data_IF_522646844076
#
_entry.id   IF_522646844076
#
_cell.length_a   1.000
_cell.length_b   1.000
_cell.length_c   1.000
_cell.angle_alpha   90.00
_cell.angle_beta   90.00
_cell.angle_gamma   90.00
#
_symmetry.space_group_name_H-M   'P 1'
#
loop_
_entity.id
_entity.type
_entity.pdbx_description
1 polymer ?
#
# COMPACT_ATOMS: atom_id res chain seq x y z
N UNK A 1 -9.07 1.34 -18.41
CA UNK A 1 -10.10 1.00 -17.36
C UNK A 1 -9.41 -0.03 -16.50
N UNK A 2 -9.01 -1.17 -16.59
CA UNK A 2 -8.30 -2.03 -15.68
C UNK A 2 -6.97 -1.56 -14.37
N UNK A 3 -6.12 -0.77 -15.29
CA UNK A 3 -4.80 -0.25 -14.17
C UNK A 3 -5.48 0.48 -13.73
N UNK A 4 -6.19 1.79 -13.82
CA UNK A 4 -6.83 2.62 -13.38
C UNK A 4 -7.82 2.68 -12.22
N UNK A 5 -8.40 1.18 -12.65
CA UNK A 5 -9.36 0.54 -11.28
C UNK A 5 -8.64 0.28 -10.21
N UNK A 6 -7.10 -0.60 -10.51
CA UNK A 6 -6.89 -0.72 -9.53
C UNK A 6 -5.84 0.28 -8.75
N UNK A 7 -5.45 1.30 -9.47
CA UNK A 7 -4.81 2.33 -9.03
C UNK A 7 -5.57 3.45 -8.12
N UNK A 8 -6.91 3.42 -8.31
CA UNK A 8 -7.79 3.94 -7.64
C UNK A 8 -7.90 3.12 -6.49
N UNK A 9 -8.58 1.99 -6.60
CA UNK A 9 -8.56 1.03 -5.40
C UNK A 9 -7.26 0.96 -3.91
N UNK A 10 -6.55 1.05 -4.72
CA UNK A 10 -5.16 1.12 -4.03
C UNK A 10 -4.56 2.20 -3.46
N UNK A 11 -5.35 3.74 -3.77
CA UNK A 11 -5.15 4.95 -3.05
C UNK A 11 -6.14 5.57 -2.26
N UNK A 12 -7.22 4.35 -2.58
CA UNK A 12 -8.23 4.62 -1.55
C UNK A 12 -8.15 3.83 -0.19
N UNK A 13 -7.67 2.65 -0.39
CA UNK A 13 -7.13 1.99 0.11
C UNK A 13 -5.51 2.11 1.46
N UNK A 14 -4.93 2.90 0.55
CA UNK A 14 -4.26 3.37 1.74
C UNK A 14 -4.43 4.47 2.72
N UNK A 15 -5.24 5.70 2.42
CA UNK A 15 -6.51 6.62 2.87
C UNK A 15 -6.85 6.09 3.81
N UNK A 16 -7.66 4.49 3.91
CA UNK A 16 -8.51 4.00 4.45
C UNK A 16 -7.38 3.29 6.09
N UNK A 17 -6.64 3.24 5.57
CA UNK A 17 -5.18 2.90 6.50
C UNK A 17 -4.43 4.43 7.16
N UNK A 18 -4.66 5.25 6.93
CA UNK A 18 -4.34 6.53 7.52
C UNK A 18 -2.97 7.00 7.26
N UNK A 19 -2.83 6.06 5.68
CA UNK A 19 -1.35 6.69 5.25
C UNK A 19 -1.49 7.62 4.54
N UNK A 20 0.05 8.46 3.81
CA UNK A 20 -0.44 9.46 2.69
C UNK A 20 0.33 8.80 1.52
N UNK A 21 -0.25 9.40 0.66
CA UNK A 21 0.26 9.53 -1.04
C UNK A 21 1.72 10.24 -0.67
N UNK A 22 2.88 10.05 -1.81
CA UNK A 22 4.03 10.52 -1.79
C UNK A 22 3.55 11.64 -2.67
N UNK A 23 3.07 11.53 -4.10
CA UNK A 23 3.07 12.73 -5.02
C UNK A 23 1.30 13.23 -4.84
N UNK A 24 1.08 13.91 -5.68
CA UNK A 24 -0.36 14.65 -5.89
C UNK A 24 -1.27 13.86 -6.71
N UNK A 25 -2.20 13.88 -6.09
CA UNK A 25 -3.05 12.49 -6.45
C UNK A 25 -3.44 13.09 -8.17
N UNK A 26 -3.43 14.12 -8.81
CA UNK A 26 -3.47 14.69 -9.61
C UNK A 26 -2.71 14.19 -10.59
N UNK A 27 -1.54 14.13 -10.61
CA UNK A 27 -0.10 13.56 -11.01
C UNK A 27 -0.22 12.41 -11.05
N UNK A 28 -0.60 11.41 -10.32
CA UNK A 28 -0.62 9.83 -9.70
C UNK A 28 -0.06 9.02 -10.88
N UNK A 29 0.29 7.42 -11.24
CA UNK A 29 0.36 6.66 -11.83
C UNK A 29 -0.49 5.64 -11.78
N UNK A 30 -0.87 5.47 -13.06
CA UNK A 30 -2.11 4.48 -12.90
C UNK A 30 -0.95 2.94 -12.72
N UNK A 31 0.16 2.87 -12.66
CA UNK A 31 0.35 1.33 -12.46
C UNK A 31 1.40 1.27 -11.23
N UNK A 32 1.74 1.91 -10.55
CA UNK A 32 2.25 2.00 -9.13
C UNK A 32 2.20 3.06 -7.98
N UNK A 33 1.15 2.70 -6.86
CA UNK A 33 1.02 3.99 -5.87
C UNK A 33 2.09 3.91 -4.75
N UNK A 34 3.00 5.61 -4.50
CA UNK A 34 3.92 5.79 -3.74
C UNK A 34 3.26 6.31 -2.52
N UNK A 35 3.38 5.60 -1.36
CA UNK A 35 3.22 5.93 -0.04
C UNK A 35 4.00 6.72 0.92
N UNK A 36 4.00 7.88 1.22
CA UNK A 36 5.00 8.11 2.09
C UNK A 36 5.30 7.65 3.31
N UNK A 37 6.52 6.89 3.62
CA UNK A 37 6.97 6.64 5.03
C UNK A 37 5.73 6.76 6.56
N UNK A 38 4.89 6.42 6.73
CA UNK A 38 4.42 6.56 8.27
C UNK A 38 5.38 6.91 9.34
N UNK A 39 4.77 8.27 10.08
CA UNK A 39 5.88 8.24 11.54
C UNK A 39 5.74 6.94 12.07
N UNK A 40 7.11 7.25 12.17
CA UNK A 40 6.89 6.17 14.39
C UNK A 40 7.59 4.77 13.57
N UNK A 41 7.09 4.71 11.84
CA UNK A 41 8.27 3.42 11.53
C UNK A 41 9.70 3.40 10.43
N UNK A 42 10.25 2.34 10.04
CA UNK A 42 11.15 2.26 9.30
C UNK A 42 10.82 1.67 8.17
N UNK A 43 11.69 1.78 6.77
CA UNK A 43 10.96 1.07 5.67
C UNK A 43 11.53 -1.05 5.89
N UNK A 44 11.97 -0.84 6.69
CA UNK A 44 12.51 -2.36 7.50
C UNK A 44 11.60 -3.00 8.15
N UNK A 45 11.10 -2.17 9.00
CA UNK A 45 9.93 -3.05 9.94
C UNK A 45 8.83 -3.16 9.01
N UNK A 46 8.22 -2.40 8.24
CA UNK A 46 7.56 -2.46 7.03
C UNK A 46 7.62 -3.44 6.07
N UNK A 47 7.94 -3.27 4.72
CA UNK A 47 9.01 -4.07 4.06
C UNK A 47 9.58 -5.31 4.16
N UNK A 48 9.95 -5.21 5.48
CA UNK A 48 10.39 -6.70 6.11
C UNK A 48 10.22 -7.50 6.82
N UNK A 49 8.86 -7.23 7.60
CA UNK A 49 7.84 -7.72 8.18
C UNK A 49 6.77 -8.26 7.17
N UNK A 50 6.45 -7.59 5.91
CA UNK A 50 5.35 -7.90 4.88
C UNK A 50 5.94 -8.95 4.09
N UNK A 51 7.31 -9.23 3.82
CA UNK A 51 8.35 -9.82 2.81
C UNK A 51 8.59 -11.08 4.03
N UNK A 52 8.87 -10.92 5.20
CA UNK A 52 8.96 -12.31 5.92
C UNK A 52 7.75 -13.31 6.68
N UNK A 53 7.01 -12.52 6.59
CA UNK A 53 5.87 -13.04 7.66
C UNK A 53 4.28 -13.29 6.78
N UNK A 54 4.35 -12.45 5.31
CA UNK A 54 3.67 -12.67 4.71
C UNK A 54 3.86 -12.91 3.39
N UNK A 55 4.87 -13.13 2.84
CA UNK A 55 5.76 -13.01 1.36
C UNK A 55 5.15 -12.14 0.89
N UNK A 56 4.51 -11.04 0.92
CA UNK A 56 4.09 -10.24 0.09
C UNK A 56 5.81 -8.89 0.11
N UNK A 57 5.64 -8.74 -1.20
CA UNK A 57 7.00 -7.71 -1.88
C UNK A 57 6.60 -6.21 -1.72
N UNK A 58 6.89 -5.47 -1.26
CA UNK A 58 6.91 -4.12 -2.13
C UNK A 58 8.13 -3.41 -2.03
N UNK A 59 8.46 -3.03 -3.01
CA UNK A 59 9.51 -2.03 -3.34
C UNK A 59 9.70 -0.47 -2.58
N UNK A 60 11.13 -0.25 -2.21
CA UNK A 60 11.07 1.16 -1.45
C UNK A 60 11.46 2.19 -2.19
N UNK A 61 11.86 3.84 -1.86
CA UNK A 61 12.11 4.81 -2.48
C UNK A 61 13.96 4.22 -2.85
N UNK A 62 14.20 5.06 -4.09
CA UNK A 62 15.43 5.07 -4.85
C UNK A 62 16.14 5.95 -4.62
N UNK A 63 17.32 6.29 -4.41
CA UNK A 63 18.29 7.58 -4.19
C UNK A 63 18.03 8.46 -2.89
N UNK A 64 17.90 9.31 -3.24
CA UNK A 64 17.29 10.32 -2.53
C UNK A 64 15.51 10.09 -1.60
N UNK A 65 15.18 9.18 -1.96
CA UNK A 65 13.85 9.19 -1.53
C UNK A 65 14.09 7.16 -0.71
N UNK A 66 15.10 6.92 -0.73
CA UNK A 66 15.46 5.58 0.10
C UNK A 66 15.22 5.75 1.56
N UNK A 67 14.32 4.98 1.97
CA UNK A 67 13.80 5.01 3.13
C UNK A 67 12.49 5.91 3.77
N UNK A 68 11.99 6.51 2.64
CA UNK A 68 11.44 7.57 2.83
C UNK A 68 9.95 7.58 2.23
N UNK A 69 9.88 6.86 1.39
CA UNK A 69 8.53 6.14 0.37
C UNK A 69 8.88 4.72 0.60
N UNK A 70 7.18 3.72 0.38
CA UNK A 70 7.23 2.45 -0.28
C UNK A 70 6.73 2.69 -1.64
N UNK A 71 6.65 1.69 -2.35
CA UNK A 71 5.64 2.01 -3.71
C UNK A 71 5.27 0.61 -3.97
N UNK A 72 3.22 0.32 -4.29
CA UNK A 72 2.81 -0.78 -4.40
C UNK A 72 2.53 -0.56 -5.91
N UNK A 73 3.08 -1.49 -6.48
CA UNK A 73 2.91 -1.96 -7.68
C UNK A 73 1.80 -2.59 -8.02
N UNK A 74 1.00 -1.98 -9.05
CA UNK A 74 -0.73 -2.77 -9.41
C UNK A 74 -0.74 -3.28 -10.78
N UNK A 75 0.41 -3.05 -11.54
CA UNK A 75 0.57 -3.59 -13.37
C UNK A 75 0.94 -4.73 -13.15
N UNK A 76 0.71 -5.53 -14.17
CA UNK A 76 0.57 -6.32 -15.08
C UNK A 76 -0.93 -7.44 -15.04
N UNK A 77 -0.42 -8.79 -14.38
CA UNK A 77 -2.09 -9.41 -14.03
C UNK A 77 -1.99 -9.19 -12.55
N UNK A 78 -2.23 -8.21 -12.27
CA UNK A 78 -3.07 -7.81 -10.77
C UNK A 78 -4.69 -7.77 -10.72
N UNK A 79 -5.06 -8.43 -10.44
CA UNK A 79 -6.51 -8.58 -9.78
C UNK A 79 -6.87 -7.68 -8.19
N UNK A 80 -8.47 -8.19 -7.79
CA UNK A 80 -8.92 -7.64 -6.06
C UNK A 80 -8.41 -8.54 -5.36
N UNK A 81 -7.82 -9.91 -5.61
CA UNK A 81 -7.40 -10.89 -4.73
C UNK A 81 -5.62 -10.57 -4.38
N UNK A 82 -5.33 -10.32 -5.51
CA UNK A 82 -3.47 -10.09 -4.97
C UNK A 82 -3.39 -8.35 -4.43
N UNK A 83 -4.37 -7.62 -4.65
CA UNK A 83 -4.34 -6.09 -3.61
C UNK A 83 -5.32 -6.57 -2.23
N UNK A 84 -6.05 -7.36 -2.47
CA UNK A 84 -6.30 -7.85 -0.94
C UNK A 84 -5.50 -8.49 -0.09
N UNK A 85 -4.80 -9.25 -0.79
CA UNK A 85 -3.57 -10.12 0.35
C UNK A 85 -2.37 -8.97 0.40
N UNK A 86 -2.23 -7.61 -0.59
CA UNK A 86 -1.05 -6.85 0.11
C UNK A 86 -1.65 -6.10 1.10
N UNK A 87 -2.89 -5.50 1.02
CA UNK A 87 -3.71 -4.88 1.70
C UNK A 87 -3.79 -5.28 3.17
N UNK A 88 -4.01 -6.47 3.63
CA UNK A 88 -4.52 -7.30 4.71
C UNK A 88 -3.14 -7.38 5.38
N UNK A 89 -1.75 -7.80 4.45
CA UNK A 89 -0.48 -7.92 5.10
C UNK A 89 0.00 -6.41 5.48
N UNK A 90 -0.61 -5.32 4.90
CA UNK A 90 -0.10 -4.21 5.04
C UNK A 90 -0.40 -3.56 6.50
N UNK A 91 -1.72 -3.74 6.53
CA UNK A 91 -3.11 -3.31 7.59
C UNK A 91 -2.42 -4.39 8.72
N UNK A 92 -2.50 -5.67 8.61
CA UNK A 92 -1.84 -6.23 9.96
C UNK A 92 0.21 -5.76 10.13
N UNK A 93 0.69 -5.40 9.49
CA UNK A 93 1.89 -5.33 9.76
C UNK A 93 1.72 -3.73 10.53
N UNK A 94 0.80 -2.51 10.32
CA UNK A 94 1.07 -1.52 10.78
C UNK A 94 -0.05 -1.33 12.12
N UNK A 95 -0.76 -2.50 12.50
CA UNK A 95 -1.37 -2.85 13.57
C UNK A 95 -0.15 -3.15 14.24
N UNK A 96 0.40 -4.51 14.17
CA UNK A 96 1.47 -4.96 14.65
C UNK A 96 2.53 -3.54 15.18
N UNK A 97 2.54 -2.57 14.68
CA UNK A 97 4.07 -1.50 14.68
C UNK A 97 2.77 -0.37 15.82
N UNK A 98 1.72 -1.06 15.97
CA UNK A 98 0.62 0.31 17.09
C UNK A 98 0.27 1.39 15.74
N UNK A 99 0.52 1.14 14.97
CA UNK A 99 0.15 2.29 13.40
C UNK A 99 -1.42 3.02 13.24
N UNK A 100 -1.82 1.59 13.13
CA UNK A 100 -3.18 1.50 12.91
C UNK A 100 -3.97 1.24 13.82
N UNK A 101 -5.70 1.20 14.42
CA UNK A 101 -6.68 0.92 14.73
C UNK A 101 -6.99 -0.50 14.31
N UNK A 102 -7.78 -0.21 13.25
CA UNK A 102 -8.64 -1.11 12.44
C UNK A 102 -7.26 -1.50 10.71
N UNK A 103 -7.07 -2.36 11.37
CA UNK A 103 -6.04 -3.44 10.29
C UNK A 103 -6.74 -4.13 8.75
N UNK A 104 -8.31 -3.81 9.23
CA UNK A 104 -9.40 -4.26 7.96
C UNK A 104 -9.38 -3.07 7.20
N UNK A 105 -9.28 -1.78 7.54
CA UNK A 105 -9.57 -0.42 6.92
C UNK A 105 -9.19 -0.64 5.29
N UNK A 106 -7.81 -0.88 4.91
CA UNK A 106 -7.64 -0.98 3.83
C UNK A 106 -8.26 -1.97 2.72
N UNK A 107 -8.18 -3.49 2.99
CA UNK A 107 -8.77 -4.22 2.08
C UNK A 107 -10.37 -4.39 2.12
N UNK A 108 -10.74 -3.72 3.20
CA UNK A 108 -12.72 -2.98 3.03
C UNK A 108 -12.77 -2.32 1.81
N UNK A 109 -11.86 -0.58 2.04
CA UNK A 109 -11.63 0.01 0.86
C UNK A 109 -11.43 -0.33 -0.69
N UNK A 110 -10.79 -1.45 -0.60
CA UNK A 110 -10.68 -2.24 -2.30
C UNK A 110 -12.36 -2.52 -2.72
N UNK A 111 -13.24 -2.93 -1.96
CA UNK A 111 -14.40 -3.46 -2.35
C UNK A 111 -15.40 -2.31 -3.01
N UNK A 112 -15.56 -0.99 -2.76
CA UNK A 112 -16.30 0.51 -3.19
C UNK A 112 -15.56 0.09 -5.13
N UNK A 113 -14.47 -0.15 -5.21
CA UNK A 113 -14.08 -0.34 -7.30
C UNK A 113 -14.49 -1.77 -7.57
N UNK A 114 -14.77 -2.77 -6.54
CA UNK A 114 -15.05 -3.93 -7.11
C UNK A 114 -16.13 -5.15 -6.69
N UNK A 115 -16.70 -4.27 -6.36
CA UNK A 115 -18.23 -4.88 -5.80
C UNK A 115 -19.25 -3.87 -6.17
#
# INVERSE_FOLDING_TARGET
>A
ARHHQAAAATRDAVKALGLELFPDEAVSSATVTAVKMPEGATDAQIRGTMLDKYFVQLAGGQDHLKGNIIRIGHMGVISYKELAITFTALGLTLKGLGLVDDAGAGVAALADHYI
#
